data_IF_477997735593
#
_entry.id   IF_477997735593
#
_cell.length_a   1.000
_cell.length_b   1.000
_cell.length_c   1.000
_cell.angle_alpha   90.00
_cell.angle_beta   90.00
_cell.angle_gamma   90.00
#
_symmetry.space_group_name_H-M   'P 1'
#
loop_
_entity.id
_entity.type
_entity.pdbx_description
1 polymer ?
#
# COMPACT_ATOMS: atom_id res chain seq x y z
N UNK A 1 11.48 -2.21 -6.44
CA UNK A 1 12.89 -1.85 -7.56
C UNK A 1 13.84 -1.55 -6.17
N UNK A 2 14.96 -2.59 -6.27
CA UNK A 2 16.44 -1.85 -5.63
C UNK A 2 16.86 -1.14 -5.89
N UNK A 3 16.99 -0.21 -5.01
CA UNK A 3 17.90 0.95 -4.89
C UNK A 3 19.47 1.04 -5.54
N UNK A 4 20.13 1.47 -6.43
CA UNK A 4 20.82 1.28 -6.51
C UNK A 4 21.22 -0.13 -8.38
N UNK A 5 19.90 -0.61 -8.34
CA UNK A 5 20.20 -1.66 -10.10
C UNK A 5 19.55 -1.19 -10.46
N UNK A 6 20.41 -0.32 -11.40
CA UNK A 6 19.57 -0.08 -12.91
C UNK A 6 19.82 -1.23 -13.98
N UNK A 7 19.01 -1.79 -14.53
CA UNK A 7 18.96 -2.62 -15.25
C UNK A 7 18.11 -2.12 -17.07
N UNK A 8 18.93 -1.90 -17.89
CA UNK A 8 18.89 -1.36 -19.02
C UNK A 8 18.59 -2.50 -19.97
N UNK A 9 17.65 -2.89 -20.80
CA UNK A 9 17.75 -4.19 -21.60
C UNK A 9 18.50 -3.81 -23.10
N UNK A 10 19.26 -3.87 -23.19
CA UNK A 10 20.44 -3.42 -24.29
C UNK A 10 20.36 -4.90 -25.30
N UNK A 11 20.84 -5.06 -26.11
CA UNK A 11 21.37 -6.28 -26.65
C UNK A 11 22.52 -6.74 -26.10
N UNK A 12 23.27 -6.07 -25.92
CA UNK A 12 24.50 -6.72 -25.16
C UNK A 12 24.01 -7.46 -23.88
N UNK A 13 23.27 -6.45 -23.14
CA UNK A 13 22.73 -7.01 -22.07
C UNK A 13 22.12 -8.34 -22.00
N UNK A 14 21.24 -8.64 -23.01
CA UNK A 14 20.30 -9.76 -23.55
C UNK A 14 21.17 -10.79 -23.59
N UNK A 15 22.27 -10.77 -24.80
CA UNK A 15 22.70 -11.69 -25.29
C UNK A 15 23.76 -12.38 -23.93
N UNK A 16 24.31 -11.65 -23.13
CA UNK A 16 24.95 -12.20 -22.18
C UNK A 16 24.02 -13.10 -21.15
N UNK A 17 22.78 -12.14 -20.86
CA UNK A 17 22.02 -13.40 -19.76
C UNK A 17 21.42 -14.74 -20.41
N UNK A 18 21.53 -14.22 -21.92
CA UNK A 18 20.94 -15.68 -22.81
C UNK A 18 21.69 -16.27 -23.48
N UNK A 19 22.86 -16.41 -22.48
CA UNK A 19 24.14 -17.47 -23.33
C UNK A 19 24.30 -17.11 -24.45
N UNK A 20 24.34 -15.85 -25.33
CA UNK A 20 24.30 -15.82 -26.76
C UNK A 20 22.91 -15.81 -27.65
N UNK A 21 22.06 -16.71 -26.89
CA UNK A 21 20.99 -17.39 -27.61
C UNK A 21 20.08 -16.49 -28.39
N UNK A 22 20.19 -15.03 -27.70
CA UNK A 22 19.28 -13.93 -28.53
C UNK A 22 19.84 -12.63 -28.62
N UNK A 23 19.97 -12.32 -29.43
CA UNK A 23 20.43 -10.73 -29.67
C UNK A 23 19.96 -9.81 -30.34
N UNK A 24 18.68 -9.31 -30.40
CA UNK A 24 18.04 -8.03 -31.03
C UNK A 24 18.43 -6.75 -31.78
N UNK A 25 18.85 -6.64 -32.66
CA UNK A 25 18.94 -5.69 -33.40
C UNK A 25 18.51 -3.91 -33.10
N UNK A 26 16.99 -3.92 -32.29
CA UNK A 26 16.29 -2.80 -32.29
C UNK A 26 16.59 -2.28 -30.86
N UNK A 27 17.37 -2.25 -30.24
CA UNK A 27 18.03 -1.88 -28.88
C UNK A 27 18.92 -0.57 -29.04
N UNK A 28 18.83 0.29 -27.72
CA UNK A 28 19.54 1.25 -28.03
C UNK A 28 20.15 0.82 -27.09
N UNK A 29 21.80 0.58 -27.60
CA UNK A 29 22.85 0.44 -26.50
C UNK A 29 23.38 1.19 -25.48
N UNK A 30 23.03 2.75 -25.78
CA UNK A 30 23.70 3.88 -25.14
C UNK A 30 22.28 4.46 -24.31
N UNK A 31 21.06 3.89 -23.81
CA UNK A 31 19.88 3.74 -23.17
C UNK A 31 21.03 4.14 -21.72
N UNK A 32 20.51 5.24 -21.26
CA UNK A 32 20.59 5.73 -19.79
C UNK A 32 19.38 4.99 -18.47
N UNK A 33 19.62 4.25 -17.76
CA UNK A 33 18.90 4.30 -16.92
C UNK A 33 17.74 5.17 -16.35
N UNK A 34 16.04 5.03 -16.34
CA UNK A 34 15.29 5.94 -15.73
C UNK A 34 15.63 6.62 -14.38
N UNK A 35 16.43 7.96 -14.64
CA UNK A 35 16.47 8.01 -13.16
C UNK A 35 14.51 8.27 -12.19
N UNK A 36 14.71 7.70 -11.25
CA UNK A 36 13.76 7.49 -10.13
C UNK A 36 13.62 9.17 -9.55
N UNK A 37 12.79 10.16 -10.15
CA UNK A 37 12.42 11.64 -9.75
C UNK A 37 12.07 11.18 -8.18
N UNK A 38 11.76 10.07 -7.48
CA UNK A 38 11.02 9.69 -6.81
C UNK A 38 11.69 9.35 -5.75
N UNK A 39 11.94 9.53 -4.62
CA UNK A 39 12.93 8.89 -3.13
C UNK A 39 12.06 8.94 -2.48
N UNK A 40 11.27 7.58 -2.04
CA UNK A 40 10.45 7.37 -1.23
C UNK A 40 10.99 7.29 -0.29
N UNK A 41 11.13 7.77 1.31
CA UNK A 41 11.65 7.57 2.57
C UNK A 41 10.49 6.73 2.81
N UNK A 42 11.62 5.54 2.93
CA UNK A 42 10.47 3.95 4.05
C UNK A 42 11.21 4.85 5.53
N UNK A 43 10.38 5.68 5.84
CA UNK A 43 10.67 6.25 7.55
C UNK A 43 10.60 4.68 8.39
N UNK A 44 10.99 4.29 9.43
CA UNK A 44 11.23 3.37 10.18
C UNK A 44 9.40 3.07 10.25
N UNK A 45 9.32 1.83 9.81
CA UNK A 45 7.82 1.50 9.93
C UNK A 45 7.12 1.64 12.05
N UNK A 46 6.78 2.38 12.19
CA UNK A 46 6.01 2.13 13.44
C UNK A 46 4.73 1.21 13.82
N UNK A 47 5.25 0.39 14.06
CA UNK A 47 4.14 -1.19 13.87
C UNK A 47 3.45 -0.86 15.69
N UNK A 48 3.13 0.18 15.92
CA UNK A 48 2.43 0.34 17.47
C UNK A 48 1.46 0.88 16.48
N UNK A 49 0.18 0.27 17.45
CA UNK A 49 -1.34 0.52 18.35
C UNK A 49 -2.06 0.53 17.12
N UNK A 50 -3.08 -0.74 17.42
CA UNK A 50 -4.41 -1.47 17.00
C UNK A 50 -5.39 -0.45 18.14
N UNK A 51 -4.53 -0.40 19.19
CA UNK A 51 -5.53 0.53 20.67
C UNK A 51 -4.89 2.43 20.62
N UNK A 52 -5.37 2.81 19.50
CA UNK A 52 -5.26 4.36 19.00
C UNK A 52 -5.91 5.33 20.19
N UNK A 53 -7.00 4.33 20.82
CA UNK A 53 -8.38 5.07 21.41
C UNK A 53 -9.09 5.91 19.72
N UNK A 54 -8.77 6.33 18.77
CA UNK A 54 -9.28 7.18 17.64
C UNK A 54 -10.74 6.22 17.26
N UNK A 55 -11.84 6.78 17.28
CA UNK A 55 -12.99 6.62 16.86
C UNK A 55 -13.10 6.20 15.50
N UNK A 56 -12.48 6.43 14.49
CA UNK A 56 -12.29 6.87 13.21
C UNK A 56 -11.42 6.02 12.08
N UNK A 57 -11.82 5.64 11.65
CA UNK A 57 -11.67 4.79 10.15
C UNK A 57 -11.17 5.04 8.83
N UNK A 58 -10.21 4.75 8.58
CA UNK A 58 -9.93 5.13 6.56
C UNK A 58 -9.38 3.91 6.51
N UNK A 59 -10.25 3.37 5.51
CA UNK A 59 -10.20 2.50 4.55
C UNK A 59 -9.74 2.06 3.36
N UNK A 60 -8.32 2.54 2.56
CA UNK A 60 -8.15 2.65 0.99
C UNK A 60 -8.56 1.87 0.59
N UNK A 61 -8.79 1.78 -0.86
CA UNK A 61 -9.26 0.72 -1.78
C UNK A 61 -8.26 -0.21 -2.21
N UNK A 62 -7.32 -0.42 -1.63
CA UNK A 62 -5.91 -1.18 -1.73
C UNK A 62 -5.92 -2.03 -0.38
N UNK A 63 -6.83 -2.17 0.23
CA UNK A 63 -6.56 -2.48 1.86
C UNK A 63 -7.98 -3.41 2.24
N UNK A 64 -8.94 -3.41 1.14
CA UNK A 64 -9.91 -3.93 1.35
C UNK A 64 -10.09 -5.56 2.03
N UNK A 65 -9.66 -5.62 3.21
CA UNK A 65 -9.65 -7.09 3.65
C UNK A 65 -10.87 -7.00 4.52
N UNK A 66 -11.21 -8.03 4.25
CA UNK A 66 -12.76 -8.10 5.02
C UNK A 66 -12.75 -8.62 6.54
N UNK A 67 -11.98 -9.43 6.48
CA UNK A 67 -11.44 -10.61 7.63
C UNK A 67 -10.92 -9.41 9.29
N UNK A 68 -9.71 -8.98 8.06
CA UNK A 68 -9.31 -7.73 8.90
C UNK A 68 -10.06 -6.41 10.12
N UNK A 69 -10.85 -5.95 8.34
CA UNK A 69 -12.12 -4.87 9.16
C UNK A 69 -12.76 -5.58 10.34
N UNK A 70 -13.48 -6.71 9.84
CA UNK A 70 -14.61 -7.41 10.98
C UNK A 70 -14.06 -7.42 12.18
N UNK A 71 -12.43 -7.57 12.48
CA UNK A 71 -11.73 -8.39 13.25
C UNK A 71 -11.76 -7.00 13.94
N UNK A 72 -10.86 -5.90 13.62
CA UNK A 72 -11.11 -4.17 14.34
C UNK A 72 -12.42 -4.06 14.38
N UNK A 73 -13.38 -4.00 13.71
CA UNK A 73 -14.74 -2.90 13.60
C UNK A 73 -15.41 -2.35 14.53
N UNK A 74 -15.30 -3.04 15.96
CA UNK A 74 -15.85 -2.71 17.24
C UNK A 74 -15.51 -1.83 17.58
N UNK A 75 -13.97 -1.66 17.47
CA UNK A 75 -13.01 -0.15 17.79
C UNK A 75 -13.74 1.00 17.36
N UNK A 76 -14.21 1.20 16.49
CA UNK A 76 -14.67 2.53 15.78
C UNK A 76 -16.06 2.79 15.81
N UNK A 77 -16.23 4.03 15.72
CA UNK A 77 -17.49 4.68 15.14
C UNK A 77 -18.09 4.71 14.51
N UNK A 78 -16.95 5.28 13.44
CA UNK A 78 -17.55 5.64 12.06
C UNK A 78 -15.88 4.92 11.40
N UNK A 79 -16.75 4.27 10.15
CA UNK A 79 -15.78 3.60 8.81
C UNK A 79 -15.67 4.18 7.69
N UNK A 80 -14.46 4.84 7.01
CA UNK A 80 -14.54 5.84 5.60
C UNK A 80 -13.93 4.69 4.81
N UNK A 81 -14.53 4.37 4.21
CA UNK A 81 -14.14 3.96 2.70
C UNK A 81 -13.52 5.10 1.66
N UNK A 82 -12.13 4.95 0.71
CA UNK A 82 -11.57 5.72 0.30
C UNK A 82 -11.32 5.60 -0.87
N UNK A 83 -11.50 6.22 -2.23
CA UNK A 83 -10.67 5.76 -3.62
C UNK A 83 -10.83 7.12 -4.16
N UNK A 84 -9.08 7.03 -4.06
CA UNK A 84 -8.98 8.44 -4.88
C UNK A 84 -9.55 8.68 -6.32
N UNK A 85 -10.22 9.85 -6.65
CA UNK A 85 -10.64 9.88 -8.60
C UNK A 85 -9.21 10.00 -9.16
N UNK A 86 -9.38 10.03 -10.19
CA UNK A 86 -7.94 10.74 -11.45
C UNK A 86 -7.49 11.72 -11.26
N UNK A 87 -8.72 12.30 -10.41
CA UNK A 87 -8.16 14.22 -10.96
C UNK A 87 -7.23 14.53 -9.41
N UNK A 88 -7.18 13.32 -8.51
CA UNK A 88 -6.14 13.23 -7.47
C UNK A 88 -4.74 12.36 -7.76
N UNK A 89 -4.81 12.33 -8.98
CA UNK A 89 -4.02 10.85 -9.37
C UNK A 89 -2.59 11.71 -10.22
N UNK A 90 -1.40 10.96 -9.84
CA UNK A 90 -0.55 11.22 -10.84
C UNK A 90 -0.44 10.65 -12.16
N UNK A 91 -0.27 8.91 -11.97
CA UNK A 91 -0.99 7.97 -12.61
C UNK A 91 -2.46 7.69 -12.98
N UNK A 92 -2.53 8.60 -13.78
CA UNK A 92 -4.35 8.04 -14.49
C UNK A 92 -4.62 6.53 -14.69
N UNK A 93 -5.71 6.21 -14.04
CA UNK A 93 -6.40 4.59 -14.47
C UNK A 93 -7.02 4.76 -15.63
N UNK A 94 -7.57 3.56 -16.28
CA UNK A 94 -8.36 3.39 -16.97
C UNK A 94 -10.04 3.83 -16.45
N UNK A 95 -10.77 3.99 -17.49
CA UNK A 95 -12.16 3.80 -16.80
C UNK A 95 -12.72 2.78 -16.44
N UNK A 96 -12.55 1.33 -16.85
CA UNK A 96 -12.32 0.24 -16.35
C UNK A 96 -12.00 -0.06 -15.18
N UNK A 97 -10.88 0.51 -14.81
CA UNK A 97 -9.72 0.13 -13.74
C UNK A 97 -10.70 0.59 -12.49
N UNK A 98 -11.05 2.31 -12.93
CA UNK A 98 -11.65 2.70 -11.93
C UNK A 98 -13.28 2.35 -11.33
N UNK A 99 -13.77 2.01 -12.51
CA UNK A 99 -15.14 0.98 -12.18
C UNK A 99 -15.26 0.08 -11.51
N UNK A 100 -14.13 -0.83 -11.63
CA UNK A 100 -13.52 -2.08 -10.80
C UNK A 100 -13.76 -1.85 -9.62
N UNK A 101 -12.85 -0.84 -8.90
CA UNK A 101 -12.40 -0.26 -8.19
C UNK A 101 -13.58 0.57 -7.10
N UNK A 102 -14.30 0.85 -7.76
CA UNK A 102 -15.46 2.23 -6.78
C UNK A 102 -16.75 0.41 -6.70
N UNK A 103 -16.86 -0.53 -7.89
CA UNK A 103 -17.73 -1.43 -7.34
C UNK A 103 -17.47 -2.08 -6.43
N UNK A 104 -15.95 -2.08 -5.95
CA UNK A 104 -15.37 -3.07 -5.01
C UNK A 104 -15.60 -2.43 -3.36
N UNK A 105 -15.26 -1.12 -3.82
CA UNK A 105 -15.44 -0.40 -2.92
C UNK A 105 -17.07 -0.38 -2.18
N UNK A 106 -17.85 -0.14 -3.23
CA UNK A 106 -19.64 -0.50 -2.74
C UNK A 106 -19.83 -1.32 -1.77
N UNK A 107 -19.01 -2.11 -2.41
CA UNK A 107 -19.61 -3.95 -2.27
C UNK A 107 -19.17 -3.85 -0.67
N UNK A 108 -17.77 -3.92 -0.58
CA UNK A 108 -17.59 -4.26 0.79
C UNK A 108 -17.91 -3.25 2.13
N UNK A 109 -18.10 -2.09 1.47
CA UNK A 109 -18.80 -0.97 2.12
C UNK A 109 -20.48 -1.07 2.58
N UNK A 110 -20.78 -1.95 1.67
CA UNK A 110 -22.31 -2.51 2.35
C UNK A 110 -22.35 -4.05 3.57
N UNK A 111 -21.00 -4.30 3.63
CA UNK A 111 -20.85 -5.35 4.75
C UNK A 111 -21.02 -4.67 6.20
N UNK A 112 -20.81 -3.46 6.43
CA UNK A 112 -19.88 -2.76 7.43
C UNK A 112 -21.18 -1.33 7.64
N UNK A 113 -22.32 -1.92 8.40
CA UNK A 113 -23.21 -0.89 9.15
C UNK A 113 -22.58 0.63 9.51
N UNK A 114 -23.07 1.85 9.24
CA UNK A 114 -22.15 2.89 9.45
C UNK A 114 -21.44 3.60 8.19
N UNK A 115 -20.69 2.58 7.73
CA UNK A 115 -19.80 3.15 7.14
C UNK A 115 -20.42 3.73 6.13
N UNK A 116 -19.20 4.71 5.72
CA UNK A 116 -19.79 5.75 4.15
C UNK A 116 -18.58 5.37 2.91
N UNK A 117 -18.55 6.01 2.04
CA UNK A 117 -17.38 5.99 1.21
C UNK A 117 -17.81 7.41 0.72
N UNK A 118 -16.06 7.91 0.54
CA UNK A 118 -15.42 9.60 1.00
C UNK A 118 -15.44 9.75 -0.67
N UNK A 119 -15.74 11.12 -1.18
CA UNK A 119 -15.53 11.52 -1.90
C UNK A 119 -13.91 12.47 -2.11
N UNK A 120 -13.50 12.96 -2.62
CA UNK A 120 -11.62 13.22 -2.45
C UNK A 120 -11.99 14.74 -1.73
N UNK A 121 -12.74 15.46 -1.80
CA UNK A 121 -12.89 16.56 -1.40
C UNK A 121 -13.55 16.63 0.60
N UNK A 122 -14.19 15.45 0.59
CA UNK A 122 -14.69 15.19 1.57
C UNK A 122 -13.55 14.48 2.70
N UNK A 123 -12.54 13.05 1.61
CA UNK A 123 -11.90 12.77 2.58
C UNK A 123 -10.77 14.09 2.94
N UNK A 124 -10.09 15.46 2.05
CA UNK A 124 -9.10 16.30 2.31
C UNK A 124 -9.82 16.95 3.69
N UNK A 125 -11.34 17.35 3.98
CA UNK A 125 -11.66 17.98 4.77
C UNK A 125 -11.43 17.37 5.86
N UNK A 126 -11.71 16.09 6.04
CA UNK A 126 -11.59 15.00 7.02
C UNK A 126 -10.46 14.94 7.45
N UNK A 127 -9.20 14.79 6.89
CA UNK A 127 -7.91 14.71 6.98
C UNK A 127 -7.26 15.97 7.80
N UNK A 128 -7.90 17.22 7.24
CA UNK A 128 -7.43 19.19 7.55
C UNK A 128 -8.16 18.93 8.71
N UNK A 129 -9.07 18.30 9.50
CA UNK A 129 -9.83 18.59 10.97
C UNK A 129 -8.98 18.46 11.91
N UNK A 130 -9.84 18.58 13.01
CA UNK A 130 -8.45 18.88 14.02
C UNK A 130 -9.38 16.87 15.16
N UNK A 131 -9.80 16.02 13.82
CA UNK A 131 -10.34 14.60 14.71
C UNK A 131 -9.43 13.98 14.45
N UNK A 132 -8.86 12.63 14.92
CA UNK A 132 -7.75 11.78 15.18
C UNK A 132 -8.58 10.36 14.49
N UNK A 133 -7.39 9.92 13.24
CA UNK A 133 -8.32 8.90 12.22
C UNK A 133 -6.80 7.76 12.63
N UNK A 134 -7.51 6.17 12.84
CA UNK A 134 -6.61 5.17 12.13
C UNK A 134 -6.67 5.29 10.65
N UNK A 135 -5.96 5.08 9.86
CA UNK A 135 -6.01 4.89 8.93
C UNK A 135 -5.00 3.32 7.95
N UNK A 136 -5.83 2.41 7.77
CA UNK A 136 -5.27 0.86 7.20
C UNK A 136 -3.65 1.42 6.32
N UNK A 137 -2.76 0.99 7.03
CA UNK A 137 -1.33 1.35 6.14
C UNK A 137 -1.65 1.03 4.62
N UNK A 138 -1.67 2.75 4.01
CA UNK A 138 -2.06 1.98 2.50
C UNK A 138 -1.00 1.57 1.53
N UNK A 139 0.47 1.13 2.24
CA UNK A 139 1.43 1.07 1.32
C UNK A 139 2.33 2.65 0.52
N UNK A 140 3.40 1.75 0.25
CA UNK A 140 4.26 3.54 -0.61
C UNK A 140 3.12 3.44 -2.00
N UNK A 141 2.85 4.61 -2.43
CA UNK A 141 1.99 4.93 -3.65
C UNK A 141 0.98 6.54 -3.22
N UNK A 142 0.35 6.43 -4.40
CA UNK A 142 -0.66 7.69 -4.65
C UNK A 142 -1.07 8.11 -3.23
N UNK A 143 -1.73 6.81 -2.54
CA UNK A 143 -2.97 6.96 -1.17
C UNK A 143 -2.07 7.38 -0.15
N UNK A 144 -0.87 7.00 -0.01
CA UNK A 144 -0.25 7.65 0.80
C UNK A 144 0.74 9.03 1.01
N UNK A 145 0.77 9.11 -0.20
CA UNK A 145 1.51 10.39 -1.06
C UNK A 145 0.21 11.16 -0.46
N UNK A 146 -1.14 11.01 -1.13
CA UNK A 146 -2.24 12.03 -0.85
C UNK A 146 -2.68 12.14 0.83
N UNK A 147 -2.16 11.22 1.52
CA UNK A 147 -2.30 11.23 2.94
C UNK A 147 -1.20 12.40 3.48
N UNK A 148 -0.02 12.32 3.23
CA UNK A 148 0.82 12.90 3.97
C UNK A 148 0.83 14.64 3.25
N UNK A 149 0.48 14.49 2.18
CA UNK A 149 0.17 15.94 1.41
C UNK A 149 -0.92 16.48 2.06
N UNK A 150 -1.77 15.87 2.92
CA UNK A 150 -3.12 16.81 3.49
C UNK A 150 -3.35 16.75 4.52
N UNK A 151 -2.51 15.57 5.85
CA UNK A 151 -3.11 15.08 6.67
C UNK A 151 -2.43 16.11 7.75
N UNK A 152 -2.44 16.39 8.85
CA UNK A 152 -2.33 17.28 10.11
C UNK A 152 -1.44 16.14 10.62
N UNK A 153 0.06 15.47 10.47
CA UNK A 153 0.54 14.57 11.76
C UNK A 153 -0.09 13.90 12.56
N UNK A 154 0.11 15.04 13.51
CA UNK A 154 -0.83 14.73 15.17
C UNK A 154 -1.94 13.94 15.06
N UNK A 155 -2.52 13.86 13.92
CA UNK A 155 -3.88 13.47 14.30
C UNK A 155 -4.17 12.26 13.44
N UNK A 156 -3.12 11.72 12.82
CA UNK A 156 -3.39 10.41 12.08
C UNK A 156 -2.54 9.42 12.52
N UNK A 157 -2.75 8.27 12.78
CA UNK A 157 -2.37 6.50 13.49
C UNK A 157 -2.21 5.61 11.97
N UNK A 158 -1.59 5.47 12.12
CA UNK A 158 -1.25 4.15 10.64
C UNK A 158 -1.24 2.54 11.46
N UNK A 159 -2.13 1.91 11.41
CA UNK A 159 -2.73 0.57 11.65
C UNK A 159 -2.07 -0.15 10.45
N UNK A 160 -1.80 -1.60 10.71
CA UNK A 160 -1.11 -2.91 9.93
C UNK A 160 -1.96 -3.58 9.84
N UNK A 161 -1.95 -4.51 8.92
CA UNK A 161 -2.43 -5.93 9.31
C UNK A 161 -1.80 -6.71 9.74
N UNK A 162 -2.00 -7.75 10.63
CA UNK A 162 -1.25 -8.70 11.03
C UNK A 162 -0.10 -9.33 10.43
N UNK A 163 -0.80 -10.02 9.20
CA UNK A 163 0.60 -10.40 8.53
C UNK A 163 1.57 -9.56 7.48
N UNK A 164 1.49 -8.30 7.86
CA UNK A 164 1.75 -7.09 7.21
C UNK A 164 3.07 -7.00 8.39
N UNK A 165 2.83 -6.98 9.50
CA UNK A 165 3.34 -6.52 10.47
C UNK A 165 4.80 -7.74 10.75
N UNK A 166 4.61 -9.05 10.32
CA UNK A 166 5.09 -10.12 10.32
C UNK A 166 6.43 -9.92 9.25
N UNK A 167 6.17 -9.35 7.81
CA UNK A 167 6.50 -9.47 6.68
C UNK A 167 7.27 -8.78 6.20
N UNK A 168 6.91 -7.03 6.85
CA UNK A 168 7.45 -5.60 6.40
C UNK A 168 8.74 -5.83 7.01
N UNK A 169 8.86 -6.09 8.08
CA UNK A 169 10.35 -6.23 8.70
C UNK A 169 11.18 -6.18 8.49
N UNK A 170 11.10 -7.53 7.68
CA UNK A 170 11.91 -8.22 6.40
C UNK A 170 12.03 -7.91 5.35
N UNK A 171 11.36 -6.94 4.56
CA UNK A 171 11.25 -6.63 3.07
C UNK A 171 12.44 -5.19 3.59
N UNK A 172 13.32 -4.29 4.04
CA UNK A 172 13.86 -3.68 4.28
C UNK A 172 14.89 -3.78 3.32
N UNK A 173 15.38 -4.74 2.60
CA UNK A 173 16.52 -4.93 2.07
C UNK A 173 16.43 -5.66 0.22
N UNK A 174 15.16 -5.85 0.24
CA UNK A 174 14.54 -6.25 -1.12
C UNK A 174 13.93 -7.83 -0.77
N UNK A 175 13.57 -8.58 -2.00
CA UNK A 175 13.08 -9.62 -2.28
C UNK A 175 14.28 -11.02 -1.42
N UNK A 176 15.38 -11.10 -1.74
CA UNK A 176 16.51 -11.86 -1.28
C UNK A 176 16.40 -12.20 -0.07
N UNK A 177 16.30 -11.10 1.21
CA UNK A 177 16.39 -11.17 2.02
C UNK A 177 15.35 -11.47 2.80
N UNK A 178 13.65 -11.09 2.31
CA UNK A 178 12.61 -11.36 2.63
C UNK A 178 12.63 -12.98 2.43
N UNK A 179 12.75 -13.73 1.31
CA UNK A 179 12.43 -14.66 0.95
C UNK A 179 13.42 -15.98 1.96
N UNK A 180 14.63 -15.00 2.42
CA UNK A 180 15.22 -16.26 3.47
C UNK A 180 14.72 -16.39 4.72
N UNK A 181 13.29 -15.49 4.92
CA UNK A 181 12.75 -15.42 6.03
C UNK A 181 11.47 -16.03 5.96
N UNK A 182 11.18 -16.55 4.65
CA UNK A 182 9.34 -16.93 4.25
C UNK A 182 9.20 -18.05 5.29
N UNK A 183 9.62 -19.40 5.42
CA UNK A 183 9.90 -20.08 6.29
C UNK A 183 9.32 -19.79 7.51
N UNK A 184 10.13 -19.19 8.36
CA UNK A 184 9.87 -18.44 10.15
C UNK A 184 8.43 -17.89 9.76
N UNK A 185 8.18 -17.07 8.91
CA UNK A 185 7.17 -16.19 9.01
C UNK A 185 5.86 -16.97 8.85
N UNK A 186 5.94 -17.98 7.96
CA UNK A 186 4.96 -18.88 7.78
C UNK A 186 4.93 -19.76 8.85
N UNK A 187 5.58 -20.28 9.43
CA UNK A 187 5.63 -21.04 10.62
C UNK A 187 4.94 -19.94 11.78
N UNK A 188 5.26 -18.94 11.96
CA UNK A 188 4.68 -18.08 13.12
C UNK A 188 3.50 -17.48 12.65
N UNK A 189 2.95 -17.50 11.57
CA UNK A 189 1.26 -17.21 11.04
C UNK A 189 0.87 -18.53 11.73
N UNK A 190 1.29 -19.38 11.42
CA UNK A 190 0.33 -20.50 11.32
C UNK A 190 -0.07 -21.38 12.81
N UNK A 191 1.43 -21.33 13.83
CA UNK A 191 1.14 -20.98 15.04
C UNK A 191 0.09 -20.35 15.65
N UNK A 192 -0.19 -19.03 14.94
CA UNK A 192 -1.10 -18.29 16.31
C UNK A 192 -2.39 -18.41 15.89
N UNK A 193 -2.75 -19.53 14.69
CA UNK A 193 -3.82 -19.92 14.09
C UNK A 193 -4.45 -21.11 14.57
N UNK A 194 -3.41 -21.49 15.68
CA UNK A 194 -3.35 -22.95 16.20
C UNK A 194 -3.33 -22.46 17.54
N UNK A 195 -3.73 -21.60 17.96
CA UNK A 195 -4.09 -21.02 19.41
C UNK A 195 -5.58 -20.47 20.03
N UNK A 196 -6.64 -20.80 18.92
CA UNK A 196 -7.75 -20.49 18.82
C UNK A 196 -8.84 -21.36 18.72
#
# INVERSE_FOLDING_TARGET
>A
QTIGKHYVATSSNISKFTNGKYRPNNLNEDAEPMESSMTYDINELDFMNLNSGNKNLIIFENNLDVDFITKIRDNYENIYFALLSNDKRVLKLSENVMTYKNLLVEDISKKFTGSSIMADDELISLLTSNSSFDVIYPFVGENLSFINNHSVSDHLNFIYLDDDIHCLQFCKKGFFNFKKNIPSIVKNIMNQDQLF
#
